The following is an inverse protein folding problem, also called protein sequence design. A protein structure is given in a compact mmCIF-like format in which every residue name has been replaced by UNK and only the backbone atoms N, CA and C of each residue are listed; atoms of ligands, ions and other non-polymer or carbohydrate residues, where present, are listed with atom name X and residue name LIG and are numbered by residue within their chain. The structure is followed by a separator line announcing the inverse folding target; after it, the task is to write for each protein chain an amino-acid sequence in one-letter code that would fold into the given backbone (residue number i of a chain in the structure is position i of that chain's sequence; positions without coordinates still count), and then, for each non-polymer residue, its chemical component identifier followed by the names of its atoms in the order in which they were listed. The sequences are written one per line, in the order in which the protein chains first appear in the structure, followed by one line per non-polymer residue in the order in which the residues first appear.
data_IF_220235953349
#
_entry.id   IF_220235953349
#
_cell.length_a   1.000
_cell.length_b   1.000
_cell.length_c   1.000
_cell.angle_alpha   90.00
_cell.angle_beta   90.00
_cell.angle_gamma   90.00
#
_symmetry.space_group_name_H-M   'P 1'
#
loop_
_entity.id
_entity.type
_entity.pdbx_description
1 polymer ?
#
# COMPACT_ATOMS: atom_id res chain seq x y z
N UNK A 1 -65.22 12.04 52.84
CA UNK A 1 -64.60 13.36 53.58
C UNK A 1 -63.89 13.90 52.50
N UNK A 2 -63.59 15.19 52.42
CA UNK A 2 -62.77 16.24 52.02
C UNK A 2 -62.27 16.72 53.28
N UNK A 3 -60.77 16.80 52.57
CA UNK A 3 -59.77 17.59 54.06
C UNK A 3 -58.26 17.75 53.31
N UNK A 4 -57.65 18.13 54.08
CA UNK A 4 -56.35 18.30 53.64
C UNK A 4 -55.61 17.29 54.98
N UNK A 5 -54.68 16.09 54.53
CA UNK A 5 -53.72 15.08 55.02
C UNK A 5 -52.56 15.83 55.25
N UNK A 6 -51.71 16.15 56.00
CA UNK A 6 -49.92 15.37 56.35
C UNK A 6 -49.77 14.36 56.79
N UNK A 7 -48.74 14.19 56.64
CA UNK A 7 -48.11 13.28 56.97
C UNK A 7 -47.56 13.06 58.51
N UNK A 8 -48.05 11.97 59.36
CA UNK A 8 -48.09 11.74 60.49
C UNK A 8 -46.89 11.78 61.33
N UNK A 9 -45.84 11.54 60.71
CA UNK A 9 -44.52 11.47 60.44
C UNK A 9 -43.42 12.89 59.88
N UNK A 10 -42.86 13.65 60.78
CA UNK A 10 -42.03 14.39 60.95
C UNK A 10 -40.88 13.99 59.88
N UNK A 11 -41.04 14.86 58.09
CA UNK A 11 -40.00 14.85 57.61
C UNK A 11 -38.61 15.47 57.75
N UNK A 12 -38.13 16.11 59.09
CA UNK A 12 -36.74 16.80 59.61
C UNK A 12 -35.89 15.28 59.80
N UNK A 13 -36.34 13.83 59.01
CA UNK A 13 -35.08 13.18 58.74
C UNK A 13 -34.49 13.18 57.28
N UNK A 14 -34.89 14.08 56.68
CA UNK A 14 -34.98 13.45 55.07
C UNK A 14 -34.04 15.56 54.96
N UNK A 15 -34.45 16.24 55.94
CA UNK A 15 -33.32 17.77 56.13
C UNK A 15 -31.53 17.06 55.87
N UNK A 16 -30.77 17.62 54.86
CA UNK A 16 -29.93 17.59 54.64
C UNK A 16 -29.07 16.05 54.24
N UNK A 17 -30.31 15.98 53.50
CA UNK A 17 -30.21 14.20 52.41
C UNK A 17 -30.52 14.63 51.01
N UNK A 18 -30.08 14.28 50.07
CA UNK A 18 -30.16 14.13 49.01
C UNK A 18 -31.63 13.68 48.45
N UNK A 19 -32.01 14.34 47.46
CA UNK A 19 -33.67 14.31 47.41
C UNK A 19 -33.75 13.51 45.85
N UNK A 20 -32.03 12.99 45.67
CA UNK A 20 -32.44 11.69 44.33
C UNK A 20 -32.77 10.79 44.83
N UNK A 21 -33.64 10.03 43.77
CA UNK A 21 -34.29 8.79 43.73
C UNK A 21 -36.08 8.46 43.38
N UNK A 22 -36.63 7.87 43.22
CA UNK A 22 -38.06 7.40 43.29
C UNK A 22 -38.59 7.71 44.60
N UNK A 23 -39.48 8.10 44.49
CA UNK A 23 -40.84 8.58 45.70
C UNK A 23 -41.73 8.33 45.35
N UNK A 24 -42.66 7.39 46.23
CA UNK A 24 -44.21 6.91 46.38
C UNK A 24 -44.71 7.30 46.65
N UNK A 25 -46.21 7.72 45.99
CA UNK A 25 -46.85 7.38 47.27
C UNK A 25 -48.11 6.69 46.88
N UNK A 26 -48.25 6.24 48.34
CA UNK A 26 -49.10 5.10 48.89
C UNK A 26 -50.39 5.35 49.35
N UNK A 27 -51.54 5.23 49.12
CA UNK A 27 -52.91 5.77 49.37
C UNK A 27 -53.48 3.93 49.33
N UNK A 28 -53.78 4.02 50.80
CA UNK A 28 -54.46 2.37 51.34
C UNK A 28 -55.81 2.84 52.02
N UNK A 29 -56.90 2.01 51.43
CA UNK A 29 -58.51 2.15 51.98
C UNK A 29 -58.25 1.05 52.83
N UNK A 30 -58.75 1.81 54.52
CA UNK A 30 -58.83 0.05 55.10
C UNK A 30 -60.30 -0.23 55.87
N UNK A 31 -61.11 0.55 55.28
CA UNK A 31 -62.25 0.47 54.89
C UNK A 31 -63.27 0.28 53.65
N UNK A 32 -63.87 -1.11 53.58
CA UNK A 32 -64.53 -1.29 52.12
C UNK A 32 -65.65 -1.02 51.78
N UNK A 33 -66.54 -0.14 52.58
CA UNK A 33 -67.91 0.47 52.83
C UNK A 33 -67.58 1.43 52.14
N UNK A 34 -66.67 2.52 52.29
CA UNK A 34 -66.42 4.08 51.15
C UNK A 34 -65.96 4.47 50.18
N UNK A 35 -65.67 5.43 49.28
CA UNK A 35 -65.17 5.43 48.29
C UNK A 35 -64.21 6.67 48.14
N UNK A 36 -63.01 6.99 47.70
CA UNK A 36 -62.22 8.40 47.76
C UNK A 36 -61.21 8.16 46.28
N UNK A 37 -61.22 9.66 46.00
CA UNK A 37 -60.25 9.90 44.93
C UNK A 37 -59.30 11.22 45.47
N UNK A 38 -58.28 10.86 45.07
CA UNK A 38 -57.16 11.83 45.18
C UNK A 38 -57.41 12.70 44.39
N UNK A 39 -57.48 14.45 44.79
CA UNK A 39 -57.80 15.42 43.86
C UNK A 39 -56.45 15.96 43.32
N UNK A 40 -55.73 16.32 44.17
CA UNK A 40 -53.93 16.83 44.00
C UNK A 40 -52.98 16.13 45.28
N UNK A 41 -51.74 15.75 44.84
CA UNK A 41 -50.55 16.04 45.44
C UNK A 41 -49.65 16.81 44.80
N UNK A 42 -48.49 17.52 45.87
CA UNK A 42 -47.65 18.29 45.66
C UNK A 42 -46.47 17.76 46.42
N UNK A 43 -44.93 17.93 46.10
CA UNK A 43 -44.27 17.43 46.71
C UNK A 43 -42.90 18.81 46.28
N UNK A 44 -43.09 20.00 47.81
CA UNK A 44 -42.57 21.02 47.28
C UNK A 44 -41.12 20.49 48.05
N UNK A 45 -39.85 20.67 47.53
CA UNK A 45 -38.71 20.99 47.72
C UNK A 45 -38.06 22.21 48.40
N UNK A 46 -37.58 22.15 49.38
CA UNK A 46 -36.59 23.72 49.48
C UNK A 46 -35.19 23.44 49.65
N UNK A 47 -34.22 23.25 48.18
CA UNK A 47 -33.00 23.19 47.94
C UNK A 47 -32.22 24.47 48.88
N UNK A 48 -30.97 24.12 49.54
CA UNK A 48 -29.92 24.56 50.19
C UNK A 48 -28.83 24.69 49.74
N UNK A 49 -28.50 25.69 48.95
CA UNK A 49 -27.12 25.41 48.10
C UNK A 49 -27.20 26.18 46.79
N UNK A 50 -26.15 26.17 46.14
CA UNK A 50 -25.97 26.93 44.58
C UNK A 50 -26.42 25.62 44.18
N UNK A 51 -27.38 25.46 43.03
CA UNK A 51 -27.42 24.49 41.92
C UNK A 51 -26.24 24.22 41.21
N UNK A 52 -25.79 23.12 40.99
CA UNK A 52 -24.83 23.55 39.90
C UNK A 52 -25.31 22.42 39.03
N UNK A 53 -24.40 22.45 37.18
CA UNK A 53 -24.85 22.58 36.34
C UNK A 53 -24.54 21.64 36.00
N UNK A 54 -24.87 20.22 35.31
CA UNK A 54 -24.27 19.07 34.67
C UNK A 54 -24.85 19.08 33.38
N UNK A 55 -23.71 19.37 32.00
CA UNK A 55 -24.58 19.40 31.08
C UNK A 55 -24.92 18.57 30.18
N UNK A 56 -23.64 17.42 30.51
CA UNK A 56 -23.64 16.37 29.78
C UNK A 56 -24.37 15.11 30.80
N UNK A 57 -24.50 15.23 31.89
CA UNK A 57 -25.91 14.41 32.77
C UNK A 57 -24.75 12.90 32.98
N UNK A 58 -22.97 13.25 33.42
CA UNK A 58 -21.91 12.85 33.75
C UNK A 58 -22.43 12.32 35.30
N UNK A 59 -20.96 11.82 35.97
CA UNK A 59 -21.14 12.32 37.48
C UNK A 59 -20.52 12.55 38.18
N UNK A 60 -19.70 13.78 37.27
CA UNK A 60 -19.36 15.41 37.83
C UNK A 60 -19.83 16.60 37.76
N UNK A 61 -19.91 17.52 37.88
CA UNK A 61 -20.71 19.06 37.63
C UNK A 61 -19.63 19.64 36.66
N UNK A 62 -20.37 20.94 35.88
CA UNK A 62 -19.59 21.40 34.90
C UNK A 62 -18.35 21.52 35.39
N UNK A 63 -18.01 22.38 36.43
CA UNK A 63 -17.29 23.17 37.60
C UNK A 63 -16.22 22.09 37.86
N UNK A 64 -16.14 20.77 38.23
CA UNK A 64 -15.66 19.66 38.38
C UNK A 64 -14.84 18.85 37.13
N UNK A 65 -15.65 19.24 36.25
CA UNK A 65 -15.71 18.47 34.98
C UNK A 65 -14.63 18.49 33.85
N UNK A 66 -13.55 17.82 33.42
CA UNK A 66 -12.48 18.10 32.23
C UNK A 66 -12.85 18.39 31.16
N UNK A 67 -14.22 17.61 31.08
CA UNK A 67 -15.30 17.95 30.15
C UNK A 67 -16.72 18.53 29.49
N UNK A 68 -17.38 19.20 29.99
CA UNK A 68 -18.37 19.52 30.49
C UNK A 68 -19.51 19.44 29.88
N UNK A 69 -19.46 18.93 28.64
CA UNK A 69 -20.42 18.97 27.37
C UNK A 69 -19.81 17.67 26.58
N UNK A 70 -19.15 16.35 27.27
CA UNK A 70 -18.64 15.03 26.75
C UNK A 70 -18.57 13.92 27.95
N UNK A 71 -19.57 13.22 27.80
CA UNK A 71 -19.50 12.60 29.18
C UNK A 71 -18.21 11.90 29.32
N UNK A 72 -17.08 12.11 30.31
CA UNK A 72 -16.03 11.49 30.39
C UNK A 72 -15.86 10.71 31.62
N UNK A 73 -16.94 9.63 32.78
CA UNK A 73 -16.81 8.99 34.22
C UNK A 73 -15.25 9.02 33.99
N UNK A 74 -14.32 8.56 33.88
CA UNK A 74 -12.95 8.38 33.85
C UNK A 74 -12.06 9.85 34.04
N UNK A 75 -12.40 11.01 33.77
CA UNK A 75 -11.72 12.20 33.62
C UNK A 75 -10.22 12.18 33.16
N UNK A 76 -10.26 11.36 32.19
CA UNK A 76 -9.01 11.20 31.88
C UNK A 76 -8.08 12.36 31.04
N UNK A 77 -6.94 12.41 31.55
CA UNK A 77 -6.06 14.03 30.86
C UNK A 77 -4.94 13.83 31.13
N UNK A 78 -4.51 13.14 29.91
CA UNK A 78 -3.26 12.66 29.65
C UNK A 78 -1.98 13.66 29.45
N UNK A 79 -2.21 14.69 29.41
CA UNK A 79 -1.14 15.60 28.93
C UNK A 79 -1.10 16.78 30.73
N UNK A 80 -2.18 16.76 30.93
CA UNK A 80 -2.66 17.66 32.34
C UNK A 80 -2.41 19.20 32.28
N UNK A 81 -3.92 19.47 31.25
CA UNK A 81 -3.80 20.41 30.64
C UNK A 81 -5.52 21.34 31.34
N UNK A 82 -5.94 20.08 31.50
CA UNK A 82 -6.97 20.48 32.30
C UNK A 82 -8.27 20.43 31.65
N UNK A 83 -7.79 20.13 30.10
CA UNK A 83 -9.21 19.36 29.20
C UNK A 83 -8.90 18.03 28.89
N UNK A 84 -10.02 17.39 29.09
CA UNK A 84 -9.70 15.87 29.36
C UNK A 84 -9.69 15.39 27.46
N UNK A 85 -8.85 14.17 27.43
CA UNK A 85 -8.38 13.40 26.23
C UNK A 85 -10.23 13.50 25.24
N UNK A 86 -10.70 13.35 25.66
CA UNK A 86 -12.31 12.93 24.79
C UNK A 86 -12.71 14.34 24.22
N UNK A 87 -12.28 15.51 24.96
CA UNK A 87 -12.89 16.82 24.18
C UNK A 87 -11.56 17.26 24.38
N UNK A 88 -10.24 16.90 23.79
CA UNK A 88 -9.26 17.63 23.66
C UNK A 88 -8.92 17.52 22.40
N UNK A 89 -9.10 19.26 21.62
CA UNK A 89 -8.57 18.52 19.93
C UNK A 89 -7.25 18.82 19.93
N UNK A 90 -6.51 19.40 21.18
CA UNK A 90 -5.10 20.07 20.73
C UNK A 90 -4.09 19.15 21.58
N UNK A 91 -4.40 18.03 22.26
CA UNK A 91 -3.71 16.77 22.71
C UNK A 91 -3.11 16.83 20.80
N UNK A 92 -1.27 16.29 21.30
CA UNK A 92 -0.79 15.86 20.50
C UNK A 92 -1.01 14.44 19.71
N UNK A 93 -1.77 13.69 21.05
CA UNK A 93 -1.94 12.40 20.77
C UNK A 93 -3.77 12.10 20.56
N UNK A 94 -4.10 13.13 20.00
CA UNK A 94 -5.93 12.81 19.89
C UNK A 94 -6.06 12.17 18.40
N UNK A 95 -4.32 12.56 17.02
CA UNK A 95 -4.53 11.43 15.93
C UNK A 95 -3.71 10.39 15.88
N UNK A 96 -4.39 9.62 15.79
CA UNK A 96 -3.64 8.14 14.57
C UNK A 96 -3.66 8.14 13.74
N UNK A 97 -2.70 8.11 13.14
CA UNK A 97 -1.99 7.86 11.65
C UNK A 97 -1.47 6.97 11.25
N UNK A 98 -2.01 5.65 10.17
CA UNK A 98 -0.84 4.65 9.96
C UNK A 98 -1.01 4.92 8.37
N UNK A 99 0.47 4.16 7.85
CA UNK A 99 0.20 4.48 6.38
C UNK A 99 0.95 2.95 5.77
N UNK A 100 0.11 2.49 4.65
CA UNK A 100 0.76 1.19 4.23
C UNK A 100 1.49 1.78 2.60
N UNK A 101 2.55 1.24 2.45
CA UNK A 101 3.31 1.43 1.16
C UNK A 101 2.51 0.99 0.10
N UNK A 102 3.04 0.91 -1.31
CA UNK A 102 2.54 0.99 -2.39
C UNK A 102 3.12 -0.67 -2.68
N UNK A 103 2.56 -1.88 -2.67
CA UNK A 103 2.46 -3.36 -2.77
C UNK A 103 3.39 -3.60 -4.04
N UNK A 104 3.74 -2.39 -4.95
CA UNK A 104 4.43 -2.56 -6.06
C UNK A 104 4.84 -1.86 -6.85
N UNK A 105 5.64 -1.86 -8.03
CA UNK A 105 6.20 -0.21 -8.92
C UNK A 105 4.88 0.02 -9.18
N UNK A 106 4.34 1.34 -9.45
CA UNK A 106 3.59 2.17 -10.33
C UNK A 106 2.03 1.13 -9.97
N UNK A 107 1.96 0.56 -8.71
CA UNK A 107 0.38 0.52 -8.16
C UNK A 107 -0.81 0.96 -8.20
N UNK A 108 -0.26 2.17 -7.70
CA UNK A 108 -0.94 3.40 -6.93
C UNK A 108 -1.75 2.91 -6.25
N UNK A 109 -1.59 1.82 -5.52
CA UNK A 109 -2.69 1.08 -3.96
C UNK A 109 -1.52 1.17 -2.37
N UNK A 110 -1.25 2.37 -2.27
CA UNK A 110 -0.63 2.74 -0.99
C UNK A 110 -1.62 3.33 -0.35
N UNK A 111 -2.40 2.96 0.53
CA UNK A 111 -3.32 3.69 1.84
C UNK A 111 -2.83 4.58 2.93
N UNK A 112 -3.49 5.52 3.55
CA UNK A 112 -3.62 6.14 4.88
C UNK A 112 -4.62 6.06 5.49
N UNK A 113 -4.36 5.65 6.86
CA UNK A 113 -5.61 5.75 8.02
C UNK A 113 -5.64 6.54 8.69
N UNK A 114 -6.67 7.34 9.32
CA UNK A 114 -6.40 8.36 9.77
C UNK A 114 -7.83 7.81 11.19
N UNK A 115 -7.39 7.85 12.82
CA UNK A 115 -8.54 8.21 13.30
C UNK A 115 -8.30 9.08 14.02
N UNK A 116 -9.07 9.33 14.99
CA UNK A 116 -8.89 10.28 16.44
C UNK A 116 -9.73 10.16 17.61
N UNK A 117 -9.05 10.38 18.84
CA UNK A 117 -9.55 10.10 20.25
C UNK A 117 -11.02 11.00 20.46
N UNK A 118 -10.61 12.47 20.45
CA UNK A 118 -11.77 13.58 20.83
C UNK A 118 -12.84 13.08 20.05
N UNK A 119 -13.92 13.31 20.19
CA UNK A 119 -14.73 13.77 19.89
C UNK A 119 -15.52 15.07 19.07
N UNK A 120 -15.06 14.68 17.94
CA UNK A 120 -14.98 16.07 17.01
C UNK A 120 -15.66 15.63 15.72
N UNK A 121 -16.48 16.10 15.05
CA UNK A 121 -16.03 16.35 14.00
C UNK A 121 -14.86 16.98 12.71
N UNK A 122 -14.18 16.41 12.38
CA UNK A 122 -12.98 16.70 11.49
C UNK A 122 -13.16 16.33 10.24
N UNK A 123 -12.75 17.72 9.59
CA UNK A 123 -12.63 17.88 7.73
C UNK A 123 -10.74 17.63 7.93
N UNK A 124 -10.63 16.90 6.58
CA UNK A 124 -9.39 16.45 6.09
C UNK A 124 -8.83 17.55 4.56
N UNK A 125 -8.19 17.34 4.34
CA UNK A 125 -7.70 17.65 3.04
C UNK A 125 -5.67 16.62 3.08
N UNK A 126 -6.35 15.97 1.85
CA UNK A 126 -4.60 15.59 1.73
C UNK A 126 -4.02 16.06 -0.29
N UNK A 127 -3.12 16.68 0.18
CA UNK A 127 -2.23 17.15 -1.10
C UNK A 127 -1.13 15.77 -0.93
N UNK A 128 -0.64 15.78 -2.13
CA UNK A 128 -0.49 14.41 -3.01
C UNK A 128 0.96 14.60 -4.28
N UNK A 129 1.66 13.93 -4.54
CA UNK A 129 2.42 14.33 -5.71
C UNK A 129 1.61 14.00 -7.03
N UNK A 130 2.13 14.51 -8.20
CA UNK A 130 1.41 15.04 -9.69
C UNK A 130 0.17 16.36 -9.30
N UNK A 131 -0.08 16.92 -8.31
CA UNK A 131 -1.11 17.33 -8.13
C UNK A 131 -2.49 16.34 -7.27
N UNK A 132 -2.01 15.33 -6.63
CA UNK A 132 -3.16 14.93 -5.91
C UNK A 132 -3.58 15.60 -5.19
N UNK A 133 -5.46 15.27 -5.37
CA UNK A 133 -6.01 16.28 -3.97
C UNK A 133 -7.15 15.49 -3.58
N UNK A 134 -7.27 15.47 -2.32
CA UNK A 134 -8.31 14.37 -1.83
C UNK A 134 -9.31 15.49 -0.38
N UNK A 135 -10.11 15.63 -0.23
CA UNK A 135 -10.59 16.23 1.35
C UNK A 135 -11.52 14.97 1.48
N UNK A 136 -11.97 15.31 2.59
CA UNK A 136 -13.60 14.37 3.71
C UNK A 136 -13.51 15.17 5.01
N UNK A 137 -14.38 14.09 5.63
CA UNK A 137 -14.74 14.49 6.84
C UNK A 137 -14.41 12.98 7.88
N UNK A 138 -14.37 13.11 9.05
CA UNK A 138 -14.54 12.12 9.61
C UNK A 138 -14.57 12.39 10.91
N UNK A 139 -14.73 11.30 12.08
CA UNK A 139 -15.05 11.50 13.73
C UNK A 139 -14.26 10.09 14.29
N UNK A 140 -14.46 10.30 15.88
CA UNK A 140 -13.84 9.14 16.52
C UNK A 140 -14.59 8.02 16.63
N UNK A 141 -15.49 7.68 16.12
CA UNK A 141 -16.29 6.56 15.84
C UNK A 141 -16.39 6.30 14.46
N UNK A 142 -15.89 6.96 13.66
CA UNK A 142 -16.08 6.21 11.96
C UNK A 142 -13.91 6.84 11.79
N UNK A 143 -13.52 5.81 11.54
CA UNK A 143 -12.16 5.98 11.29
C UNK A 143 -11.82 6.22 9.41
N UNK A 144 -10.83 6.98 8.76
CA UNK A 144 -11.30 6.99 7.59
C UNK A 144 -9.86 6.51 7.11
N UNK A 145 -10.09 6.25 5.63
CA UNK A 145 -8.97 5.60 4.95
C UNK A 145 -9.30 5.68 3.48
N UNK A 146 -8.07 6.46 3.53
CA UNK A 146 -7.40 6.89 1.39
C UNK A 146 -6.46 6.05 1.01
N UNK A 147 -7.20 5.42 -0.08
CA UNK A 147 -6.63 4.46 -0.92
C UNK A 147 -6.53 4.72 -2.05
N UNK A 148 -5.77 3.73 -2.74
CA UNK A 148 -5.22 4.07 -3.79
C UNK A 148 -4.17 5.40 -4.47
N UNK A 149 -3.49 5.21 -3.55
CA UNK A 149 -2.26 6.16 -3.30
C UNK A 149 -1.22 5.59 -4.03
N UNK A 150 -0.44 6.75 -4.76
CA UNK A 150 0.96 6.75 -5.73
C UNK A 150 2.34 7.16 -4.50
N UNK A 151 3.22 6.48 -4.94
CA UNK A 151 4.47 6.87 -4.28
C UNK A 151 4.56 7.96 -4.43
N UNK A 152 5.25 8.22 -3.30
CA UNK A 152 5.61 10.19 -3.21
C UNK A 152 4.91 10.47 -1.49
N UNK A 153 5.66 11.94 -1.47
CA UNK A 153 5.27 12.79 -0.31
C UNK A 153 4.08 13.26 -0.33
N UNK A 154 3.15 13.00 0.83
CA UNK A 154 2.09 13.67 1.20
C UNK A 154 1.77 14.61 2.30
N UNK A 155 0.89 15.78 2.09
CA UNK A 155 0.40 16.20 3.04
C UNK A 155 -0.93 16.27 3.85
N UNK A 156 -1.01 15.93 4.82
CA UNK A 156 -2.36 15.64 5.15
C UNK A 156 -2.52 16.57 6.21
N UNK A 157 -3.66 17.83 6.30
CA UNK A 157 -3.96 18.73 6.95
C UNK A 157 -5.61 18.23 7.56
N UNK A 158 -5.49 18.61 9.20
CA UNK A 158 -6.38 17.94 9.93
C UNK A 158 -7.58 19.50 10.34
N UNK A 159 -8.71 20.00 10.15
CA UNK A 159 -9.53 20.87 10.89
C UNK A 159 -10.66 20.71 11.79
N UNK A 160 -11.09 21.04 12.54
CA UNK A 160 -12.42 20.77 13.68
C UNK A 160 -13.09 22.09 13.38
N UNK A 161 -14.34 21.91 13.27
CA UNK A 161 -15.78 22.90 12.71
C UNK A 161 -15.97 23.79 13.81
N UNK A 162 -16.09 23.39 15.37
CA UNK A 162 -16.14 23.90 16.35
C UNK A 162 -14.95 25.36 16.86
N UNK A 163 -13.69 25.07 16.91
CA UNK A 163 -12.81 26.28 17.16
C UNK A 163 -11.54 26.52 15.71
N UNK A 164 -11.96 28.07 15.91
CA UNK A 164 -11.75 28.81 14.50
C UNK A 164 -10.54 28.27 14.37
N UNK A 165 -10.10 27.38 13.46
CA UNK A 165 -8.74 27.16 12.11
C UNK A 165 -7.66 26.71 13.07
N UNK A 166 -7.92 25.74 14.03
CA UNK A 166 -6.61 24.73 14.43
C UNK A 166 -6.39 24.00 13.16
N UNK A 167 -5.57 23.91 12.71
CA UNK A 167 -5.16 23.14 11.51
C UNK A 167 -4.01 22.19 12.23
N UNK A 168 -4.09 20.84 11.79
CA UNK A 168 -2.84 19.98 12.33
C UNK A 168 -2.36 19.03 10.80
N UNK A 169 -0.99 19.89 10.42
CA UNK A 169 -0.77 19.01 9.46
C UNK A 169 0.62 18.20 9.34
N UNK A 170 0.52 16.70 8.74
CA UNK A 170 1.58 16.02 9.24
C UNK A 170 1.89 15.62 7.41
N UNK A 171 3.02 15.11 7.34
CA UNK A 171 4.36 14.65 6.33
C UNK A 171 4.29 13.17 6.57
N UNK A 172 3.68 12.71 5.37
CA UNK A 172 3.62 11.18 5.09
C UNK A 172 4.08 11.04 4.18
N UNK A 173 5.22 10.09 3.80
CA UNK A 173 6.01 9.48 2.86
C UNK A 173 5.09 8.40 1.70
N UNK A 174 4.39 7.59 1.37
CA UNK A 174 4.30 6.56 0.95
C UNK A 174 5.31 5.94 0.04
N UNK A 175 5.71 4.79 0.14
CA UNK A 175 7.13 4.17 -0.12
C UNK A 175 6.32 3.43 -1.70
N UNK A 176 7.49 3.12 -2.17
CA UNK A 176 6.71 2.01 -3.46
C UNK A 176 8.44 0.84 -3.45
N UNK A 177 8.36 -0.23 -3.71
CA UNK A 177 9.93 -1.63 -3.54
C UNK A 177 10.61 -1.02 -4.36
N UNK A 178 11.89 -1.11 -4.30
CA UNK A 178 12.91 -1.40 -4.81
C UNK A 178 12.52 -1.96 -6.80
N UNK A 179 13.23 -1.62 -7.59
CA UNK A 179 13.29 -2.61 -8.89
C UNK A 179 14.23 -3.63 -8.91
N UNK A 180 13.87 -4.58 -9.86
CA UNK A 180 15.05 -5.83 -9.83
C UNK A 180 16.14 -4.77 -10.52
N UNK A 181 17.40 -4.61 -10.47
CA UNK A 181 18.69 -4.80 -10.94
C UNK A 181 19.02 -5.67 -11.14
N UNK A 182 19.56 -6.19 -12.45
CA UNK A 182 20.37 -7.97 -12.46
C UNK A 182 21.71 -7.25 -13.49
N UNK A 183 22.93 -7.00 -12.93
CA UNK A 183 24.08 -7.03 -14.24
C UNK A 183 24.79 -8.41 -14.16
N UNK A 184 24.97 -8.57 -15.60
CA UNK A 184 25.31 -9.45 -15.52
C UNK A 184 26.77 -9.66 -16.60
N UNK A 185 27.63 -10.64 -15.96
CA UNK A 185 29.10 -10.64 -16.31
C UNK A 185 29.10 -12.17 -17.19
N UNK A 186 29.81 -12.32 -18.46
CA UNK A 186 29.97 -13.41 -18.98
C UNK A 186 31.22 -13.49 -19.66
N UNK A 187 31.44 -15.13 -18.82
CA UNK A 187 32.93 -15.52 -19.24
C UNK A 187 32.74 -16.98 -20.45
N UNK A 188 33.01 -16.30 -21.67
CA UNK A 188 33.18 -17.36 -22.43
C UNK A 188 34.17 -18.67 -22.21
N UNK A 189 34.79 -18.40 -21.91
CA UNK A 189 35.74 -19.51 -21.16
C UNK A 189 36.43 -19.21 -19.97
N UNK A 190 36.05 -19.51 -18.80
CA UNK A 190 35.46 -20.84 -18.49
C UNK A 190 33.54 -21.04 -18.36
N UNK A 191 32.83 -20.40 -19.36
CA UNK A 191 31.50 -20.53 -19.74
C UNK A 191 31.01 -20.16 -18.39
N UNK A 192 31.05 -18.99 -18.02
CA UNK A 192 30.35 -18.82 -16.63
C UNK A 192 29.82 -17.21 -16.61
N UNK A 193 28.56 -17.40 -16.22
CA UNK A 193 27.82 -16.34 -15.94
C UNK A 193 27.84 -15.71 -14.58
N UNK A 194 28.11 -14.40 -14.63
CA UNK A 194 27.96 -13.98 -12.98
C UNK A 194 27.12 -13.05 -12.79
N UNK A 195 26.35 -13.28 -12.12
CA UNK A 195 24.90 -12.16 -12.01
C UNK A 195 25.52 -11.28 -10.51
N UNK A 196 25.05 -10.14 -10.30
CA UNK A 196 24.76 -9.40 -9.19
C UNK A 196 23.36 -8.65 -9.02
N UNK A 197 22.64 -8.88 -8.49
CA UNK A 197 21.31 -8.78 -8.06
C UNK A 197 21.22 -7.83 -6.69
N UNK A 198 19.90 -6.85 -6.98
CA UNK A 198 19.47 -5.85 -6.06
C UNK A 198 18.01 -5.71 -6.17
N UNK A 199 17.66 -5.05 -5.41
CA UNK A 199 16.22 -4.92 -5.21
C UNK A 199 15.37 -6.20 -5.11
N UNK A 200 15.61 -7.03 -4.32
CA UNK A 200 14.89 -8.00 -3.99
C UNK A 200 15.37 -9.10 -2.96
N UNK A 201 14.81 -9.57 -1.78
CA UNK A 201 14.83 -10.32 -0.66
C UNK A 201 15.07 -11.74 -1.07
N UNK A 202 14.45 -11.99 -2.08
CA UNK A 202 14.49 -13.30 -2.52
C UNK A 202 14.53 -13.62 -4.45
N UNK A 203 15.36 -14.16 -5.08
CA UNK A 203 15.24 -14.04 -6.05
C UNK A 203 15.43 -15.39 -6.80
N UNK A 204 14.71 -15.94 -7.80
CA UNK A 204 14.74 -17.35 -8.81
C UNK A 204 15.42 -16.72 -9.66
N UNK A 205 16.11 -17.54 -10.45
CA UNK A 205 17.30 -17.42 -11.88
C UNK A 205 17.02 -18.94 -11.95
N UNK A 206 16.22 -18.96 -13.25
CA UNK A 206 15.77 -20.05 -14.70
C UNK A 206 17.04 -19.97 -15.23
N UNK A 207 17.48 -21.66 -15.75
CA UNK A 207 18.62 -21.60 -16.69
C UNK A 207 18.29 -22.95 -17.48
N UNK A 208 17.70 -22.86 -18.49
CA UNK A 208 17.33 -23.59 -19.43
C UNK A 208 16.50 -24.66 -19.04
N UNK A 209 15.57 -24.22 -18.50
CA UNK A 209 14.45 -24.99 -17.45
C UNK A 209 14.46 -25.10 -16.18
N UNK A 210 15.92 -25.53 -15.95
CA UNK A 210 16.02 -25.57 -14.43
C UNK A 210 15.93 -24.08 -13.95
N UNK A 211 14.88 -24.60 -12.26
CA UNK A 211 14.63 -22.77 -11.54
C UNK A 211 15.86 -23.36 -10.63
N UNK A 212 16.11 -22.51 -10.13
CA UNK A 212 17.42 -22.69 -8.58
C UNK A 212 16.71 -20.56 -7.95
N UNK A 213 16.75 -20.95 -6.34
CA UNK A 213 16.22 -20.56 -5.55
C UNK A 213 17.26 -19.55 -4.63
N UNK A 214 16.94 -18.41 -4.21
CA UNK A 214 18.21 -18.07 -4.12
C UNK A 214 18.02 -16.70 -2.37
N UNK A 215 18.30 -16.55 -1.76
CA UNK A 215 17.54 -16.01 -0.70
C UNK A 215 18.36 -14.63 -0.73
N UNK A 216 18.73 -13.51 0.52
CA UNK A 216 19.36 -12.86 0.06
C UNK A 216 21.17 -12.93 -0.30
N UNK A 217 21.55 -13.62 -1.15
CA UNK A 217 22.71 -13.89 -1.79
C UNK A 217 22.20 -13.02 -3.42
N UNK A 218 23.20 -11.92 -3.21
CA UNK A 218 23.42 -11.01 -4.28
C UNK A 218 24.59 -11.30 -5.82
N UNK A 219 25.47 -12.44 -4.99
CA UNK A 219 26.37 -12.16 -6.32
C UNK A 219 26.35 -13.91 -6.83
N UNK A 220 25.14 -14.34 -7.91
CA UNK A 220 25.49 -15.67 -8.41
C UNK A 220 25.96 -15.91 -9.46
N UNK A 221 26.63 -17.18 -9.25
CA UNK A 221 27.58 -18.07 -10.34
C UNK A 221 26.74 -19.29 -11.35
N UNK A 222 26.48 -18.99 -12.16
CA UNK A 222 26.20 -20.10 -12.88
C UNK A 222 26.96 -20.26 -13.80
N UNK A 223 26.74 -21.72 -14.24
CA UNK A 223 27.88 -22.29 -15.39
C UNK A 223 26.69 -22.67 -16.44
N UNK A 224 27.38 -22.47 -17.98
CA UNK A 224 26.67 -22.13 -19.07
C UNK A 224 27.12 -23.67 -20.50
N UNK A 225 25.76 -24.11 -20.54
CA UNK A 225 26.36 -24.97 -21.46
C UNK A 225 26.78 -24.39 -23.00
N UNK A 226 27.24 -25.49 -23.52
CA UNK A 226 27.72 -25.24 -25.16
C UNK A 226 26.04 -25.46 -25.79
N UNK A 227 25.78 -24.32 -26.85
CA UNK A 227 24.73 -23.98 -27.55
C UNK A 227 24.29 -22.85 -27.16
N UNK A 228 22.72 -22.88 -27.11
CA UNK A 228 22.21 -21.56 -26.53
C UNK A 228 21.72 -21.92 -24.86
N UNK A 229 21.80 -20.78 -23.98
CA UNK A 229 21.70 -20.74 -22.49
C UNK A 229 20.42 -19.57 -22.40
N UNK A 230 19.11 -20.12 -22.11
CA UNK A 230 17.80 -19.55 -22.27
C UNK A 230 18.39 -19.45 -20.64
N UNK A 231 18.27 -17.96 -20.04
CA UNK A 231 18.15 -17.53 -18.36
C UNK A 231 17.22 -16.42 -17.87
N UNK A 232 16.29 -16.50 -17.31
CA UNK A 232 15.47 -15.63 -16.16
C UNK A 232 15.93 -15.29 -14.90
N UNK A 233 15.91 -14.33 -14.57
CA UNK A 233 16.22 -13.73 -12.89
C UNK A 233 14.38 -13.26 -12.98
N UNK A 234 13.83 -13.60 -11.56
CA UNK A 234 12.58 -12.62 -11.40
C UNK A 234 12.32 -12.60 -9.50
N UNK A 235 11.84 -11.97 -8.88
CA UNK A 235 11.76 -12.13 -7.30
C UNK A 235 10.57 -12.53 -7.08
N UNK A 236 10.78 -12.83 -5.87
CA UNK A 236 9.25 -13.60 -4.83
C UNK A 236 8.53 -12.59 -5.58
N UNK A 237 8.23 -11.48 -5.37
CA UNK A 237 7.06 -10.28 -6.22
C UNK A 237 7.28 -9.70 -7.62
N UNK A 238 6.06 -10.47 -7.51
CA UNK A 238 6.00 -10.63 -9.36
C UNK A 238 5.83 -9.15 -9.94
N UNK A 239 5.67 -8.41 -9.66
CA UNK A 239 5.34 -7.07 -10.00
C UNK A 239 7.21 -6.14 -9.75
N UNK A 240 8.20 -6.47 -9.12
CA UNK A 240 9.40 -5.88 -9.86
C UNK A 240 10.22 -6.24 -11.11
N UNK A 241 9.17 -7.00 -11.63
CA UNK A 241 9.60 -7.37 -13.38
C UNK A 241 10.84 -8.49 -13.45
N UNK A 242 10.85 -8.97 -14.31
CA UNK A 242 11.77 -10.06 -14.70
C UNK A 242 13.18 -9.49 -15.20
N UNK A 243 14.52 -10.58 -15.53
CA UNK A 243 15.26 -10.12 -16.75
C UNK A 243 15.18 -11.17 -17.40
N UNK A 244 15.12 -11.57 -18.82
CA UNK A 244 15.12 -12.72 -19.62
C UNK A 244 16.11 -12.57 -20.96
N UNK A 245 16.88 -13.24 -20.66
CA UNK A 245 18.26 -13.18 -22.18
C UNK A 245 18.72 -14.47 -22.62
N UNK A 246 18.68 -14.59 -23.74
CA UNK A 246 19.48 -15.57 -24.50
C UNK A 246 21.14 -15.54 -24.89
N UNK A 247 21.49 -16.35 -24.31
CA UNK A 247 23.17 -16.14 -24.04
C UNK A 247 23.96 -17.56 -25.51
N UNK A 248 24.03 -17.49 -26.14
CA UNK A 248 25.23 -18.71 -27.36
C UNK A 248 26.63 -18.53 -26.53
N UNK A 249 27.02 -20.00 -26.56
CA UNK A 249 27.69 -20.22 -26.09
C UNK A 249 28.32 -21.45 -27.06
N UNK A 250 29.38 -21.09 -28.81
CA UNK A 250 29.74 -21.94 -29.37
C UNK A 250 30.78 -21.51 -29.96
N UNK A 251 31.51 -22.49 -30.92
CA UNK A 251 32.51 -21.95 -31.65
C UNK A 251 32.97 -21.03 -33.09
N UNK A 252 30.95 -21.56 -33.82
CA UNK A 252 30.28 -20.93 -34.81
C UNK A 252 29.12 -20.56 -34.66
N UNK A 253 28.62 -19.60 -35.85
CA UNK A 253 27.76 -19.00 -35.78
C UNK A 253 26.25 -19.94 -36.07
N UNK A 254 25.50 -19.30 -35.40
CA UNK A 254 24.00 -20.11 -34.91
C UNK A 254 22.53 -19.38 -34.78
N UNK A 255 21.95 -19.88 -36.22
CA UNK A 255 20.48 -19.38 -35.99
C UNK A 255 19.29 -20.02 -35.43
N UNK A 256 18.38 -18.79 -34.34
CA UNK A 256 17.51 -19.29 -33.99
C UNK A 256 16.27 -18.55 -33.85
N UNK A 257 14.73 -18.51 -33.74
CA UNK A 257 14.36 -19.78 -34.11
C UNK A 257 15.02 -20.45 -35.83
N UNK A 258 15.35 -22.06 -35.72
CA UNK A 258 15.50 -22.26 -37.08
C UNK A 258 14.59 -24.00 -37.35
N UNK A 259 13.59 -24.27 -37.26
CA UNK A 259 13.48 -23.50 -38.77
C UNK A 259 12.45 -22.14 -38.62
N UNK A 260 12.77 -21.63 -39.21
CA UNK A 260 12.33 -19.68 -38.86
C UNK A 260 11.10 -19.64 -39.99
N UNK A 261 10.05 -18.91 -39.12
CA UNK A 261 8.96 -17.68 -39.89
C UNK A 261 9.15 -16.59 -41.00
N UNK A 262 8.96 -15.84 -39.83
CA UNK A 262 9.67 -14.48 -40.52
C UNK A 262 11.38 -13.61 -40.18
N UNK A 263 11.16 -14.16 -39.27
CA UNK A 263 12.47 -13.59 -38.71
C UNK A 263 13.26 -14.55 -37.54
N UNK A 264 14.98 -14.53 -37.74
CA UNK A 264 15.46 -15.36 -37.20
C UNK A 264 16.56 -14.39 -36.62
N UNK A 265 17.48 -15.30 -35.12
CA UNK A 265 18.19 -14.42 -34.36
C UNK A 265 19.48 -15.13 -35.07
N UNK A 266 20.50 -14.46 -35.77
CA UNK A 266 21.86 -14.80 -35.63
C UNK A 266 22.81 -14.70 -34.60
N UNK A 267 23.53 -15.71 -34.00
CA UNK A 267 24.10 -15.67 -33.03
C UNK A 267 25.65 -15.73 -33.34
N UNK A 268 26.71 -15.23 -32.67
CA UNK A 268 27.65 -15.09 -33.18
C UNK A 268 28.98 -15.55 -32.07
N UNK A 269 30.03 -16.66 -31.94
CA UNK A 269 30.64 -16.66 -31.07
C UNK A 269 31.62 -15.71 -30.24
N UNK A 270 31.73 -14.75 -31.37
CA UNK A 270 32.53 -13.40 -30.66
C UNK A 270 31.67 -12.32 -31.05
N UNK A 271 32.18 -11.36 -30.29
CA UNK A 271 31.91 -9.48 -30.44
C UNK A 271 32.56 -9.01 -32.04
N UNK A 272 31.42 -8.79 -32.81
CA UNK A 272 32.28 -8.18 -34.10
C UNK A 272 31.33 -6.85 -34.28
N UNK A 273 32.46 -5.54 -34.19
CA UNK A 273 31.49 -4.32 -35.00
C UNK A 273 30.98 -4.35 -35.70
N UNK A 274 31.28 -4.82 -36.84
CA UNK A 274 31.25 -4.72 -37.99
C UNK A 274 31.14 -6.49 -39.04
N UNK A 275 29.69 -6.91 -39.68
CA UNK A 275 29.86 -7.67 -40.19
C UNK A 275 28.86 -7.93 -41.20
N UNK A 276 29.63 -8.89 -42.65
CA UNK A 276 29.02 -8.70 -43.29
C UNK A 276 28.17 -10.20 -44.25
N UNK A 277 26.95 -10.21 -44.68
CA UNK A 277 26.41 -11.01 -44.67
C UNK A 277 26.04 -11.52 -46.23
N UNK A 278 26.43 -12.45 -46.56
CA UNK A 278 26.23 -12.58 -48.13
C UNK A 278 24.56 -14.55 -48.15
N UNK A 279 23.83 -13.97 -48.52
CA UNK A 279 22.67 -15.33 -48.32
C UNK A 279 22.83 -16.13 -49.47
N UNK A 280 22.73 -17.33 -50.02
CA UNK A 280 22.31 -18.28 -50.63
C UNK A 280 21.21 -18.92 -51.03
N UNK A 281 20.82 -19.14 -51.61
CA UNK A 281 19.87 -20.88 -51.95
C UNK A 281 20.80 -22.24 -51.52
N UNK A 282 20.70 -23.41 -51.55
CA UNK A 282 21.24 -24.39 -51.14
C UNK A 282 22.26 -25.12 -52.44
N UNK A 283 21.91 -24.61 -53.33
CA UNK A 283 22.18 -24.80 -55.17
C UNK A 283 23.28 -23.95 -54.94
N UNK A 284 23.55 -23.04 -53.84
CA UNK A 284 24.72 -21.98 -54.13
C UNK A 284 24.41 -20.75 -55.03
N UNK A 285 23.31 -20.40 -55.10
CA UNK A 285 22.75 -19.14 -55.90
C UNK A 285 22.86 -17.94 -55.17
N UNK A 286 23.08 -17.19 -55.50
CA UNK A 286 23.28 -15.78 -54.89
C UNK A 286 21.93 -15.12 -54.44
N UNK A 287 21.79 -14.58 -53.39
CA UNK A 287 19.81 -13.79 -53.20
C UNK A 287 20.41 -12.46 -52.98
N UNK A 288 21.14 -12.23 -51.49
CA UNK A 288 21.14 -10.91 -51.18
C UNK A 288 22.73 -10.70 -50.10
N UNK A 289 22.49 -9.36 -49.90
CA UNK A 289 23.94 -9.28 -48.88
C UNK A 289 23.27 -7.83 -48.19
N UNK A 290 24.02 -7.82 -46.64
CA UNK A 290 24.01 -6.97 -46.00
C UNK A 290 25.58 -6.64 -44.90
N UNK A 291 25.81 -5.38 -44.28
CA UNK A 291 26.08 -4.95 -43.77
C UNK A 291 25.61 -4.61 -42.29
N UNK A 292 26.03 -5.46 -41.26
CA UNK A 292 25.36 -4.89 -40.02
C UNK A 292 26.56 -4.19 -39.23
N UNK A 293 26.33 -3.21 -38.56
CA UNK A 293 27.10 -2.98 -37.15
C UNK A 293 26.37 -2.98 -36.25
N UNK A 294 26.95 -3.68 -35.23
CA UNK A 294 26.70 -4.18 -33.95
C UNK A 294 27.39 -3.53 -32.76
N UNK A 295 26.50 -3.04 -32.29
CA UNK A 295 26.69 -2.26 -30.80
C UNK A 295 27.38 -2.82 -29.51
N UNK A 296 28.22 -2.42 -28.66
CA UNK A 296 29.23 -3.23 -28.05
C UNK A 296 28.60 -4.10 -27.22
N UNK A 297 27.41 -4.50 -26.84
CA UNK A 297 27.06 -5.39 -26.34
C UNK A 297 26.35 -6.97 -26.37
N UNK A 298 26.30 -6.94 -27.76
CA UNK A 298 25.10 -7.88 -28.10
C UNK A 298 25.79 -8.59 -28.77
N UNK A 299 26.30 -10.40 -28.59
CA UNK A 299 26.47 -11.12 -29.94
C UNK A 299 25.93 -11.58 -30.90
N UNK A 300 24.82 -10.94 -31.48
CA UNK A 300 23.65 -11.09 -31.99
C UNK A 300 23.10 -10.27 -32.61
N UNK A 301 22.39 -10.90 -33.84
CA UNK A 301 21.61 -9.67 -34.94
C UNK A 301 20.23 -10.57 -35.47
N UNK A 302 19.22 -9.82 -35.90
CA UNK A 302 18.02 -10.05 -36.34
C UNK A 302 18.24 -10.11 -37.94
N UNK A 303 17.37 -10.80 -38.72
CA UNK A 303 17.74 -11.46 -40.13
C UNK A 303 15.92 -11.41 -40.43
N UNK A 304 15.50 -10.85 -41.46
CA UNK A 304 14.46 -11.24 -41.80
C UNK A 304 14.55 -11.84 -43.46
N UNK A 305 13.49 -13.44 -43.10
CA UNK A 305 13.32 -14.23 -43.64
C UNK A 305 12.25 -14.27 -44.30
N UNK A 306 11.29 -13.06 -44.46
CA UNK A 306 10.19 -12.87 -44.57
C UNK A 306 9.51 -12.94 -45.84
N UNK A 307 10.70 -12.45 -46.90
CA UNK A 307 10.01 -12.19 -48.16
C UNK A 307 10.93 -13.79 -49.07
N UNK A 308 11.01 -14.37 -48.61
CA UNK A 308 12.25 -15.18 -48.61
C UNK A 308 11.05 -16.89 -48.97
N UNK A 309 10.71 -17.27 -49.89
CA UNK A 309 9.96 -18.85 -49.80
C UNK A 309 10.16 -19.92 -48.95
N UNK A 310 9.54 -20.91 -48.84
CA UNK A 310 9.80 -22.20 -47.63
C UNK A 310 10.87 -22.91 -48.56
N UNK A 311 11.95 -23.15 -47.69
CA UNK A 311 13.58 -23.55 -48.54
C UNK A 311 14.70 -24.09 -47.27
N UNK A 312 15.92 -23.76 -48.10
CA UNK A 312 17.24 -23.49 -47.02
C UNK A 312 17.93 -23.35 -47.48
N UNK A 313 18.45 -22.08 -46.90
CA UNK A 313 19.44 -21.29 -47.46
C UNK A 313 20.83 -21.41 -46.36
N UNK A 314 21.81 -20.86 -47.12
CA UNK A 314 22.93 -20.66 -46.37
C UNK A 314 23.24 -19.51 -46.35
N UNK A 315 23.71 -18.90 -44.79
CA UNK A 315 24.42 -17.59 -44.46
C UNK A 315 25.60 -17.43 -44.24
N UNK A 316 26.55 -16.66 -45.25
CA UNK A 316 27.55 -16.34 -45.41
C UNK A 316 27.81 -15.23 -44.03
N UNK A 317 28.62 -15.28 -42.95
CA UNK A 317 29.05 -14.71 -42.49
C UNK A 317 30.16 -14.00 -41.98
N UNK A 318 30.73 -12.92 -42.31
CA UNK A 318 31.78 -12.09 -42.87
C UNK A 318 32.72 -11.18 -41.69
N UNK A 319 33.41 -11.83 -41.00
CA UNK A 319 33.87 -10.75 -39.97
C UNK A 319 35.74 -10.03 -40.19
N UNK A 320 35.84 -9.39 -39.33
CA UNK A 320 37.61 -9.22 -39.56
C UNK A 320 37.97 -10.18 -39.69
N UNK A 321 37.65 -11.07 -38.70
CA UNK A 321 38.57 -12.34 -37.99
C UNK A 321 38.36 -13.97 -38.66
N UNK A 322 37.33 -13.93 -39.23
CA UNK A 322 36.77 -15.26 -39.37
C UNK A 322 35.32 -15.12 -40.20
N UNK A 323 35.34 -16.21 -40.93
CA UNK A 323 34.21 -16.81 -41.31
C UNK A 323 32.95 -17.58 -40.91
N UNK A 324 32.19 -17.92 -41.21
CA UNK A 324 31.29 -18.40 -40.95
C UNK A 324 29.83 -18.75 -41.35
N UNK A 325 29.56 -19.97 -41.90
CA UNK A 325 28.44 -20.36 -42.65
C UNK A 325 27.33 -21.23 -41.79
N UNK A 326 25.59 -20.17 -42.06
CA UNK A 326 25.06 -20.85 -41.08
C UNK A 326 23.88 -21.06 -41.82
N UNK A 327 23.24 -22.42 -41.89
CA UNK A 327 22.10 -22.84 -42.53
C UNK A 327 20.73 -22.60 -42.07
N UNK A 328 19.77 -22.16 -42.79
CA UNK A 328 18.80 -21.58 -42.23
C UNK A 328 17.99 -22.34 -43.31
N UNK A 329 17.00 -23.16 -42.01
CA UNK A 329 15.64 -23.81 -42.87
C UNK A 329 14.31 -22.76 -42.38
N UNK A 330 13.28 -22.18 -43.79
CA UNK A 330 12.48 -21.24 -43.87
C UNK A 330 11.48 -22.13 -43.92
N UNK A 331 9.99 -21.96 -42.78
CA UNK A 331 8.91 -23.03 -42.89
C UNK A 331 8.47 -22.21 -43.90
#
# INVERSE_FOLDING_TARGET
FTGEYKPNQSLSPLIGKSVFGNWILQIKDEFPQDSGRLLKFDLNFNLKGEIEINSDMDSFSDVEDNCPLITNQNQVDTDQDGEGDICDFDDQNNFKILKYDESCIDKNNGSIYISAFADFNYSYNLIGPEGFYEEGTFNNSIDKIINNLSSGDYLLCMYTDTKAQIERCFSIVINEPDPLVVNTIINYNPKILNLNLRGGEEYFVELNGQLFKYGKIKKIKLFLNEGINKFKVFTNQSCRGFLERIIYIGKNAYASPNPVGSKTKIFLPYHSKKVNLNLYTIEGNYLDSDEIIINDEVKSFEWDMGEYPSGIYLMNINTKESEFTVKIVKK
#
